data_IF_663061645045
#
_entry.id   IF_663061645045
#
_cell.length_a   1.000
_cell.length_b   1.000
_cell.length_c   1.000
_cell.angle_alpha   90.00
_cell.angle_beta   90.00
_cell.angle_gamma   90.00
#
_symmetry.space_group_name_H-M   'P 1'
#
loop_
_entity.id
_entity.type
_entity.pdbx_description
1 polymer ?
#
# COMPACT_ATOMS: atom_id res chain seq x y z
N UNK A 1 -27.49 -27.59 -19.01
CA UNK A 1 -28.23 -26.35 -19.67
C UNK A 1 -27.79 -25.19 -18.96
N UNK A 2 -26.86 -24.61 -19.93
CA UNK A 2 -26.20 -23.02 -19.81
C UNK A 2 -27.06 -22.37 -20.04
N UNK A 3 -27.89 -21.44 -18.85
CA UNK A 3 -28.85 -20.59 -18.06
C UNK A 3 -28.52 -18.89 -19.32
N UNK A 4 -29.04 -18.59 -20.05
CA UNK A 4 -28.81 -17.37 -20.49
C UNK A 4 -28.82 -16.46 -19.43
N UNK A 5 -27.73 -15.63 -18.92
CA UNK A 5 -28.13 -14.62 -17.84
C UNK A 5 -28.32 -13.38 -18.49
N UNK A 6 -29.35 -12.41 -17.76
CA UNK A 6 -29.54 -11.03 -18.05
C UNK A 6 -28.29 -10.57 -17.85
N UNK A 7 -27.46 -9.70 -18.96
CA UNK A 7 -26.58 -9.15 -18.68
C UNK A 7 -26.61 -8.06 -18.05
N UNK A 8 -28.31 -7.71 -17.81
CA UNK A 8 -28.26 -6.65 -16.28
C UNK A 8 -28.17 -7.05 -14.96
N UNK A 9 -27.88 -8.50 -14.94
CA UNK A 9 -28.54 -9.13 -13.64
C UNK A 9 -26.61 -10.04 -13.63
N UNK A 10 -25.82 -9.22 -13.15
CA UNK A 10 -24.75 -9.29 -12.89
C UNK A 10 -23.80 -10.36 -11.50
N UNK A 11 -25.06 -10.26 -10.69
CA UNK A 11 -24.57 -10.70 -9.16
C UNK A 11 -25.73 -11.40 -8.94
N UNK A 12 -25.75 -13.06 -8.20
CA UNK A 12 -26.69 -13.18 -7.22
C UNK A 12 -26.08 -13.50 -6.18
N UNK A 13 -27.41 -13.12 -5.16
CA UNK A 13 -27.46 -13.05 -3.47
C UNK A 13 -27.21 -14.42 -3.39
N UNK A 14 -26.25 -14.68 -2.28
CA UNK A 14 -26.09 -16.55 -1.58
C UNK A 14 -26.16 -16.13 -0.10
N UNK A 15 -26.69 -17.25 0.82
CA UNK A 15 -27.39 -17.12 1.99
C UNK A 15 -25.99 -17.61 3.01
N UNK A 16 -25.27 -18.12 2.20
CA UNK A 16 -23.89 -18.82 2.10
C UNK A 16 -22.71 -19.44 1.24
N UNK A 17 -21.64 -19.53 1.54
CA UNK A 17 -20.70 -19.69 0.56
C UNK A 17 -19.19 -20.64 1.48
N UNK A 18 -18.68 -21.84 0.64
CA UNK A 18 -17.62 -22.35 1.05
C UNK A 18 -16.43 -22.55 -0.04
N UNK A 19 -15.21 -22.18 0.75
CA UNK A 19 -13.95 -21.98 0.32
C UNK A 19 -13.72 -23.49 -0.54
N UNK A 20 -13.03 -22.82 -1.85
CA UNK A 20 -12.56 -21.53 -2.22
C UNK A 20 -13.50 -21.05 -3.18
N UNK A 21 -14.12 -19.61 -2.63
CA UNK A 21 -14.91 -18.50 -3.58
C UNK A 21 -14.48 -17.37 -3.70
N UNK A 22 -14.41 -17.00 -4.95
CA UNK A 22 -14.38 -15.20 -4.77
C UNK A 22 -15.83 -14.80 -4.76
N UNK A 23 -15.87 -13.60 -3.58
CA UNK A 23 -17.42 -12.99 -3.40
C UNK A 23 -17.51 -11.30 -3.54
N UNK A 24 -18.43 -11.03 -3.32
CA UNK A 24 -18.35 -9.69 -3.29
C UNK A 24 -19.14 -9.23 -2.23
N UNK A 25 -18.83 -8.53 -1.43
CA UNK A 25 -19.28 -8.39 0.16
C UNK A 25 -19.67 -6.98 -0.04
N UNK A 26 -20.95 -7.03 0.52
CA UNK A 26 -21.70 -4.95 0.53
C UNK A 26 -21.90 -4.95 2.07
N UNK A 27 -20.77 -4.22 2.31
CA UNK A 27 -21.38 -3.61 3.96
C UNK A 27 -20.95 -2.30 4.16
N UNK A 28 -21.86 -1.64 5.27
CA UNK A 28 -21.78 0.01 5.63
C UNK A 28 -19.76 0.21 5.90
N UNK A 29 -19.33 1.00 6.00
CA UNK A 29 -17.99 1.38 6.80
C UNK A 29 -17.06 0.84 6.14
N UNK A 30 -16.91 0.50 4.82
CA UNK A 30 -15.84 -0.32 3.84
C UNK A 30 -15.00 0.54 3.40
N UNK A 31 -15.43 1.44 2.91
CA UNK A 31 -14.83 2.98 1.75
C UNK A 31 -12.97 2.87 2.16
N UNK A 32 -12.38 2.38 3.47
CA UNK A 32 -11.47 2.56 3.27
C UNK A 32 -10.41 1.81 3.86
N UNK A 33 -10.89 0.02 3.30
CA UNK A 33 -10.38 -0.85 2.77
C UNK A 33 -9.82 -0.77 2.02
N UNK A 34 -8.53 -1.38 2.51
CA UNK A 34 -7.26 -1.66 1.34
C UNK A 34 -6.77 -2.74 0.21
N UNK A 35 -7.08 -2.77 -0.34
CA UNK A 35 -6.84 -3.97 -1.22
C UNK A 35 -5.47 -4.95 -0.66
N UNK A 36 -5.99 -6.04 -0.20
CA UNK A 36 -4.51 -7.26 -0.02
C UNK A 36 -4.82 -7.22 1.80
N UNK A 37 -5.66 -6.54 2.33
CA UNK A 37 -6.15 -6.37 4.00
C UNK A 37 -6.71 -7.44 4.00
N UNK A 38 -6.63 -8.41 5.16
CA UNK A 38 -6.64 -9.94 5.77
C UNK A 38 -8.33 -9.74 5.81
N UNK A 39 -8.99 -10.31 6.17
CA UNK A 39 -10.58 -10.66 6.27
C UNK A 39 -10.70 -11.78 6.93
N UNK A 40 -11.63 -11.20 8.03
CA UNK A 40 -11.64 -12.54 9.54
C UNK A 40 -13.71 -11.92 9.39
N UNK A 41 -14.20 -13.42 9.59
CA UNK A 41 -14.85 -13.41 10.44
C UNK A 41 -15.55 -14.00 12.15
N UNK A 42 -15.58 -13.35 12.30
CA UNK A 42 -16.21 -13.69 13.98
C UNK A 42 -17.93 -13.89 14.50
N UNK A 43 -17.88 -14.85 14.99
CA UNK A 43 -19.64 -15.13 15.80
C UNK A 43 -19.68 -14.68 17.12
N UNK A 44 -19.10 -14.46 17.95
CA UNK A 44 -19.07 -14.11 19.74
C UNK A 44 -18.21 -12.65 19.29
N UNK A 45 -19.75 -11.48 19.74
CA UNK A 45 -18.80 -10.13 19.94
C UNK A 45 -17.95 -9.62 20.70
N UNK A 46 -17.68 -10.99 21.40
CA UNK A 46 -16.75 -10.75 22.45
C UNK A 46 -14.98 -10.92 21.72
N UNK A 47 -15.13 -11.25 20.82
CA UNK A 47 -14.05 -11.89 19.94
C UNK A 47 -13.39 -10.45 19.20
N UNK A 48 -14.22 -9.27 18.96
CA UNK A 48 -13.81 -8.06 18.18
C UNK A 48 -12.88 -7.84 18.37
N UNK A 49 -12.46 -8.18 19.42
CA UNK A 49 -11.12 -6.72 19.75
C UNK A 49 -9.59 -7.50 19.85
N UNK A 50 -9.66 -9.23 19.44
CA UNK A 50 -8.66 -10.29 19.45
C UNK A 50 -8.97 -10.04 17.98
N UNK A 51 -9.55 -10.22 17.29
CA UNK A 51 -9.44 -10.02 15.97
C UNK A 51 -9.16 -9.56 15.36
N UNK A 52 -9.28 -8.11 15.61
CA UNK A 52 -8.61 -6.57 15.38
C UNK A 52 -7.32 -6.58 16.00
N UNK A 53 -6.96 -6.97 16.95
CA UNK A 53 -5.22 -6.79 17.11
C UNK A 53 -4.67 -7.94 16.06
N UNK A 54 -5.46 -8.66 16.12
CA UNK A 54 -4.63 -9.74 14.92
C UNK A 54 -4.44 -9.24 13.64
N UNK A 55 -5.70 -8.66 13.26
CA UNK A 55 -5.46 -7.86 11.54
C UNK A 55 -4.19 -6.48 11.60
N UNK A 56 -4.62 -6.36 13.14
CA UNK A 56 -3.33 -4.98 13.02
C UNK A 56 -1.86 -5.31 12.50
N UNK A 57 -1.28 -6.31 13.71
CA UNK A 57 -0.77 -7.07 13.42
C UNK A 57 -0.10 -7.45 12.18
N UNK A 58 -0.74 -8.15 11.75
CA UNK A 58 -0.68 -8.86 10.21
C UNK A 58 -0.53 -7.72 9.25
N UNK A 59 -1.61 -6.32 9.48
CA UNK A 59 -0.75 -5.13 8.23
C UNK A 59 0.24 -4.40 8.76
N UNK A 60 0.45 -4.56 10.15
CA UNK A 60 1.77 -3.86 10.24
C UNK A 60 2.99 -4.08 10.14
N UNK A 61 3.00 -6.00 10.34
CA UNK A 61 4.02 -6.56 9.37
C UNK A 61 4.49 -6.32 8.08
N UNK A 62 3.49 -5.92 7.76
CA UNK A 62 3.64 -5.50 6.01
C UNK A 62 4.32 -4.47 5.86
N UNK A 63 3.91 -3.37 6.58
CA UNK A 63 4.30 -1.93 6.52
C UNK A 63 5.66 -2.09 7.51
N UNK A 64 6.57 -0.74 7.01
CA UNK A 64 7.71 -0.85 7.05
C UNK A 64 8.09 0.66 7.79
N UNK A 65 8.84 1.11 8.67
CA UNK A 65 9.39 2.47 9.34
C UNK A 65 10.68 1.66 10.51
N UNK A 66 12.05 2.17 9.51
CA UNK A 66 12.88 2.49 10.19
C UNK A 66 13.97 3.61 10.43
N UNK A 67 14.71 3.81 11.39
CA UNK A 67 15.40 4.94 11.44
C UNK A 67 16.73 4.52 10.53
N UNK A 68 16.78 4.15 9.85
CA UNK A 68 17.83 3.85 8.65
C UNK A 68 17.84 4.36 7.51
N UNK A 69 18.84 4.98 6.99
CA UNK A 69 18.74 5.87 5.63
C UNK A 69 18.29 4.85 4.56
N UNK A 70 16.86 5.12 4.24
CA UNK A 70 16.83 4.39 2.43
C UNK A 70 15.19 5.12 2.40
N UNK A 71 15.00 4.86 0.95
CA UNK A 71 13.81 5.52 0.27
C UNK A 71 12.61 5.60 0.92
N UNK A 72 11.61 6.40 1.06
CA UNK A 72 10.44 6.67 1.55
C UNK A 72 9.57 5.99 0.02
N UNK A 73 9.01 4.52 0.64
CA UNK A 73 7.90 3.78 -0.81
C UNK A 73 6.74 3.68 -0.23
N UNK A 74 5.54 4.52 -1.16
CA UNK A 74 4.13 3.82 -1.18
C UNK A 74 3.84 3.49 -2.17
N UNK A 75 2.15 2.48 -1.65
CA UNK A 75 1.94 1.60 -2.55
C UNK A 75 0.36 1.89 -2.70
N UNK A 76 -0.50 1.42 -3.34
CA UNK A 76 -2.07 1.47 -3.18
C UNK A 76 -2.59 0.41 -2.73
N UNK A 77 -1.70 -0.71 -2.31
CA UNK A 77 -2.24 -2.05 -2.07
C UNK A 77 -0.97 -3.04 -1.58
N UNK A 78 -1.83 -3.11 -0.32
CA UNK A 78 -0.58 -4.25 0.56
C UNK A 78 0.37 -5.38 -0.14
N UNK A 79 -0.54 -6.06 -0.99
CA UNK A 79 0.41 -6.76 -1.69
C UNK A 79 1.63 -6.27 -3.26
N UNK A 80 1.09 -5.13 -3.65
CA UNK A 80 2.10 -4.41 -4.35
C UNK A 80 2.77 -3.56 -3.34
N UNK A 81 2.81 -3.03 -2.05
CA UNK A 81 3.79 -2.97 -1.09
C UNK A 81 4.93 -3.86 -0.69
N UNK A 82 4.30 -5.01 -0.81
CA UNK A 82 5.47 -6.13 -0.59
C UNK A 82 6.19 -6.71 -1.61
N UNK A 83 5.18 -6.44 -2.66
CA UNK A 83 6.35 -6.80 -4.51
C UNK A 83 7.58 -6.00 -4.33
N UNK A 84 6.93 -4.87 -3.93
CA UNK A 84 8.31 -3.57 -4.29
C UNK A 84 9.07 -3.78 -3.08
N UNK A 85 8.67 -4.40 -1.87
CA UNK A 85 9.68 -4.48 -0.76
C UNK A 85 10.38 -5.19 -1.17
N UNK A 86 10.36 -6.68 -1.57
CA UNK A 86 10.94 -7.90 -2.24
C UNK A 86 12.15 -7.48 -3.35
N UNK A 87 11.47 -6.81 -4.36
CA UNK A 87 12.04 -6.32 -5.39
C UNK A 87 13.08 -5.46 -5.38
N UNK A 88 13.00 -4.41 -4.59
CA UNK A 88 14.06 -3.24 -4.34
C UNK A 88 14.83 -3.77 -3.58
N UNK A 89 14.83 -4.54 -2.36
CA UNK A 89 15.85 -5.36 -1.46
C UNK A 89 16.90 -6.30 -2.17
N UNK A 90 15.88 -7.18 -3.08
CA UNK A 90 17.02 -7.83 -3.73
C UNK A 90 18.01 -7.21 -4.90
N UNK A 91 17.36 -5.84 -5.61
CA UNK A 91 18.32 -5.02 -6.12
C UNK A 91 18.87 -4.04 -5.35
N UNK A 92 19.16 -4.17 -3.55
CA UNK A 92 20.22 -3.35 -3.37
C UNK A 92 19.71 -2.29 -2.48
N UNK A 93 18.29 -1.66 -2.84
CA UNK A 93 17.47 -0.51 -2.27
C UNK A 93 17.11 -0.66 -1.16
N UNK A 94 17.33 0.28 -0.35
CA UNK A 94 17.18 0.18 1.06
C UNK A 94 15.52 1.01 1.23
N UNK A 95 15.36 0.63 2.31
CA UNK A 95 13.79 1.23 2.53
C UNK A 95 13.84 1.76 3.86
N UNK A 96 13.50 3.15 3.81
CA UNK A 96 13.53 3.38 5.36
C UNK A 96 11.88 3.32 5.96
N UNK A 97 10.90 3.86 5.42
CA UNK A 97 9.06 3.98 5.04
C UNK A 97 8.74 3.52 4.13
N UNK A 98 7.68 1.88 4.06
CA UNK A 98 7.11 1.62 2.99
C UNK A 98 5.66 1.66 3.94
N UNK A 99 4.52 2.15 3.32
CA UNK A 99 3.10 2.31 3.43
C UNK A 99 1.99 2.75 2.26
N UNK A 100 1.30 2.40 2.67
CA UNK A 100 0.20 2.25 1.87
C UNK A 100 -0.63 4.03 1.42
N UNK A 101 -1.11 4.33 0.86
CA UNK A 101 -2.19 5.47 0.13
C UNK A 101 -1.10 6.49 -0.05
N UNK A 102 -1.76 7.77 -0.86
CA UNK A 102 -1.73 8.91 -1.24
C UNK A 102 -0.12 9.26 -0.81
N UNK A 103 0.48 9.98 -1.80
CA UNK A 103 1.78 10.40 -0.99
C UNK A 103 1.82 12.12 -0.23
N UNK A 104 2.02 11.87 1.22
CA UNK A 104 1.32 12.89 2.09
C UNK A 104 2.81 13.68 2.43
N UNK A 105 2.50 14.93 3.32
CA UNK A 105 3.38 15.91 3.61
C UNK A 105 4.29 15.14 4.86
N UNK A 106 3.79 14.08 5.34
CA UNK A 106 4.69 13.33 6.17
C UNK A 106 5.59 12.46 5.54
N UNK A 107 5.29 11.66 4.46
CA UNK A 107 6.35 11.36 3.59
C UNK A 107 7.59 11.98 3.02
N UNK A 108 7.39 13.36 2.82
CA UNK A 108 8.39 14.21 2.44
C UNK A 108 9.27 13.91 3.51
N UNK A 109 8.42 14.79 4.98
CA UNK A 109 9.29 14.85 5.82
C UNK A 109 10.28 13.95 6.58
N UNK A 110 9.62 12.64 6.14
CA UNK A 110 10.53 11.33 6.31
C UNK A 110 11.37 11.39 5.38
N UNK A 111 11.44 11.55 4.13
CA UNK A 111 12.68 11.33 3.44
C UNK A 111 13.63 12.52 3.44
N UNK A 112 13.27 13.74 3.96
CA UNK A 112 13.78 14.85 4.16
C UNK A 112 15.06 14.66 5.51
N UNK A 113 13.84 13.60 6.60
CA UNK A 113 15.12 13.10 7.70
C UNK A 113 16.50 12.23 7.01
N UNK A 114 15.96 11.32 6.06
CA UNK A 114 16.76 10.57 5.40
C UNK A 114 18.04 11.38 4.52
N UNK A 115 17.72 12.18 4.09
CA UNK A 115 18.69 13.09 3.36
C UNK A 115 19.61 13.83 4.24
N UNK A 116 19.68 13.87 5.71
CA UNK A 116 20.72 14.31 6.72
C UNK A 116 21.74 13.60 6.63
N UNK A 117 21.03 12.03 6.10
CA UNK A 117 22.37 10.47 6.65
C UNK A 117 22.66 10.32 5.38
N UNK A 118 22.02 10.46 4.34
CA UNK A 118 22.00 9.64 3.04
C UNK A 118 21.08 10.51 1.87
N UNK A 119 21.86 11.61 1.27
CA UNK A 119 20.80 12.15 0.18
C UNK A 119 20.60 12.00 -0.89
N UNK A 120 21.33 10.51 -1.23
CA UNK A 120 21.35 9.53 -2.35
C UNK A 120 19.83 9.11 -2.95
N UNK A 121 19.49 8.52 -1.41
CA UNK A 121 18.44 7.68 -1.02
C UNK A 121 17.15 8.78 -0.39
N UNK A 122 17.20 10.16 -0.19
CA UNK A 122 15.81 11.16 0.32
C UNK A 122 15.08 11.22 -0.94
N UNK A 123 14.56 10.13 -1.30
CA UNK A 123 13.90 10.27 -2.51
C UNK A 123 12.37 9.57 -1.76
N UNK A 124 10.95 9.89 -2.74
CA UNK A 124 10.03 9.23 -2.17
C UNK A 124 9.43 8.24 -3.56
N UNK A 125 9.13 7.04 -3.61
CA UNK A 125 8.52 6.16 -4.70
C UNK A 125 7.16 5.93 -4.68
N UNK A 126 6.32 6.16 -5.62
CA UNK A 126 5.12 5.86 -5.50
C UNK A 126 4.20 5.22 -6.49
N UNK A 127 4.11 4.02 -5.90
CA UNK A 127 3.38 3.02 -6.92
C UNK A 127 2.06 2.90 -6.90
N UNK A 128 1.26 3.41 -8.13
CA UNK A 128 -0.12 3.67 -8.77
C UNK A 128 -0.88 4.60 -7.49
N UNK A 129 -0.22 5.61 -7.21
CA UNK A 129 -0.52 6.50 -6.22
C UNK A 129 -0.51 7.71 -6.50
N UNK A 130 -1.69 9.02 -6.02
CA UNK A 130 -1.77 10.07 -6.42
C UNK A 130 -0.70 10.90 -5.20
N UNK A 131 -0.03 11.78 -5.76
CA UNK A 131 0.76 13.33 -4.91
C UNK A 131 -0.56 13.91 -4.55
N UNK A 132 -0.18 14.21 -3.01
CA UNK A 132 -1.46 15.17 -2.33
C UNK A 132 -0.75 16.38 -2.99
N UNK A 133 -1.30 17.61 -3.01
CA UNK A 133 -1.22 18.67 -3.46
C UNK A 133 0.28 19.69 -2.27
N UNK A 134 -0.13 19.78 -1.04
CA UNK A 134 0.71 19.80 -0.11
C UNK A 134 1.90 18.96 0.21
N UNK A 135 2.10 17.90 -0.49
CA UNK A 135 2.86 16.54 -0.47
C UNK A 135 4.28 17.22 -1.99
N UNK A 136 3.63 18.29 -2.83
CA UNK A 136 4.27 18.58 -3.86
C UNK A 136 4.75 19.85 -3.60
N UNK A 137 4.12 20.80 -2.84
CA UNK A 137 4.59 22.20 -2.31
C UNK A 137 6.10 21.47 -1.38
N UNK A 138 5.65 20.69 -0.31
CA UNK A 138 6.75 20.35 0.35
C UNK A 138 7.98 19.92 -0.23
N UNK A 139 7.89 19.12 -1.33
CA UNK A 139 8.90 18.07 -1.49
C UNK A 139 9.71 19.58 -2.39
N UNK A 140 9.09 20.21 -3.39
CA UNK A 140 9.41 21.47 -3.97
C UNK A 140 10.36 22.49 -3.27
N UNK A 141 10.01 22.84 -1.46
CA UNK A 141 10.68 23.77 -0.70
C UNK A 141 12.12 23.01 0.31
N UNK A 142 11.76 21.66 0.25
CA UNK A 142 12.98 20.73 0.76
C UNK A 142 13.74 19.96 -0.17
N UNK A 143 13.27 19.99 -1.42
CA UNK A 143 14.02 19.95 -2.48
C UNK A 143 14.65 18.38 -2.37
N UNK A 144 13.46 17.35 -2.46
CA UNK A 144 12.85 15.94 -1.82
C UNK A 144 12.11 15.75 -3.87
N UNK A 145 12.91 14.77 -4.22
CA UNK A 145 12.65 14.07 -5.74
C UNK A 145 11.53 13.14 -5.25
N UNK A 146 10.38 13.17 -6.66
CA UNK A 146 9.30 12.06 -6.00
C UNK A 146 9.37 11.51 -7.31
N UNK A 147 9.27 10.41 -7.68
CA UNK A 147 8.93 9.34 -8.72
C UNK A 147 7.74 8.09 -8.59
N UNK A 148 7.06 8.23 -9.34
CA UNK A 148 5.63 7.78 -9.68
C UNK A 148 5.70 6.71 -10.47
N UNK A 149 5.44 5.93 -10.53
CA UNK A 149 4.92 4.39 -11.84
C UNK A 149 3.95 3.78 -11.71
N UNK A 150 3.21 2.84 -12.47
CA UNK A 150 2.54 1.91 -12.10
C UNK A 150 2.92 0.84 -12.86
N UNK A 151 4.32 0.44 -12.81
CA UNK A 151 4.79 -0.51 -13.56
C UNK A 151 6.50 -0.70 -12.66
N UNK A 152 6.28 -1.72 -11.77
CA UNK A 152 7.38 -1.60 -10.48
C UNK A 152 8.80 -1.51 -11.01
N UNK A 153 8.98 -2.35 -12.05
CA UNK A 153 10.54 -2.41 -12.55
C UNK A 153 10.52 -0.67 -13.29
N UNK A 154 10.17 -0.31 -13.81
CA UNK A 154 10.16 0.85 -14.39
C UNK A 154 10.51 2.34 -13.32
N UNK A 155 9.79 2.11 -12.25
CA UNK A 155 9.87 2.77 -10.67
C UNK A 155 10.85 2.67 -10.16
N UNK A 156 11.65 0.99 -10.62
CA UNK A 156 13.34 1.32 -10.01
C UNK A 156 13.64 1.90 -10.91
N UNK A 157 14.13 1.73 -12.38
CA UNK A 157 14.42 2.02 -13.63
C UNK A 157 15.19 3.73 -12.98
N UNK A 158 13.81 4.62 -13.43
CA UNK A 158 13.89 6.14 -13.28
C UNK A 158 14.56 6.66 -11.80
N UNK A 159 14.69 5.68 -10.98
CA UNK A 159 15.23 5.68 -9.85
C UNK A 159 16.78 5.78 -9.75
N UNK A 160 17.45 4.78 -10.15
CA UNK A 160 18.69 4.19 -10.48
C UNK A 160 19.31 4.72 -11.84
N UNK A 161 18.67 5.17 -12.82
CA UNK A 161 19.13 6.39 -13.60
C UNK A 161 19.55 8.06 -12.83
N UNK A 162 18.92 8.21 -12.35
CA UNK A 162 18.86 9.42 -11.32
C UNK A 162 20.14 9.64 -10.92
#
# INVERSE_FOLDING_TARGET
VDEIRDPRQKFDSVDSVSAAAGIKILAPNIDDVVAGSPFRSFLDPSEEKEVYDEIEAEVDSIKIKTDKAGVVLKADALGSLEALEGFFSDNGVKISVADVGPIKKEDIINAKVVNDFDPYSAVVLGFNVAILPEANEQAYNENIRIFTNNVIYRLLEDYIEY
#
